data_IF_726029327396
#
_entry.id   IF_726029327396
#
_cell.length_a   1.000
_cell.length_b   1.000
_cell.length_c   1.000
_cell.angle_alpha   90.00
_cell.angle_beta   90.00
_cell.angle_gamma   90.00
#
_symmetry.space_group_name_H-M   'P 1'
#
loop_
_entity.id
_entity.type
_entity.pdbx_description
1 polymer ?
#
# COMPACT_ATOMS: atom_id res chain seq x y z
N UNK A 1 -40.31 9.54 35.58
CA UNK A 1 -39.62 8.35 34.43
C UNK A 1 -41.66 8.05 34.17
N UNK A 2 -41.89 7.59 33.24
CA UNK A 2 -43.21 7.26 32.56
C UNK A 2 -43.07 5.72 33.36
N UNK A 3 -43.82 4.63 33.62
CA UNK A 3 -43.48 3.53 32.85
C UNK A 3 -42.78 2.99 31.70
N UNK A 4 -43.69 3.63 31.20
CA UNK A 4 -42.92 3.01 29.46
C UNK A 4 -41.58 3.34 28.94
N UNK A 5 -41.22 4.69 29.88
CA UNK A 5 -39.64 5.20 29.43
C UNK A 5 -38.69 4.47 30.62
N UNK A 6 -39.22 3.78 31.69
CA UNK A 6 -38.78 3.09 32.53
C UNK A 6 -38.27 1.70 31.89
N UNK A 7 -39.19 1.24 31.16
CA UNK A 7 -39.08 -0.47 30.25
C UNK A 7 -38.44 0.00 29.46
N UNK A 8 -38.39 0.79 28.44
CA UNK A 8 -37.61 1.21 27.33
C UNK A 8 -35.68 1.01 27.81
N UNK A 9 -35.77 2.22 29.17
CA UNK A 9 -34.49 2.06 29.34
C UNK A 9 -34.03 0.61 30.40
N UNK A 10 -34.60 -0.09 30.65
CA UNK A 10 -34.21 -1.18 31.37
C UNK A 10 -33.74 -2.19 30.25
N UNK A 11 -34.65 -1.92 29.15
CA UNK A 11 -34.35 -3.31 28.11
C UNK A 11 -33.48 -2.40 27.24
N UNK A 12 -32.87 -1.24 26.91
CA UNK A 12 -31.67 -0.47 26.87
C UNK A 12 -30.50 -0.99 27.44
N UNK A 13 -30.32 -1.12 28.27
CA UNK A 13 -29.15 -1.34 29.60
C UNK A 13 -29.07 -2.39 29.71
N UNK A 14 -30.19 -3.87 29.75
CA UNK A 14 -30.16 -5.13 29.34
C UNK A 14 -29.26 -5.69 27.82
N UNK A 15 -29.96 -4.99 26.91
CA UNK A 15 -29.23 -5.40 25.59
C UNK A 15 -27.69 -4.39 25.29
N UNK A 16 -27.45 -3.68 26.50
CA UNK A 16 -25.95 -3.27 26.30
C UNK A 16 -25.04 -4.34 26.84
N UNK A 17 -25.73 -4.54 28.29
CA UNK A 17 -24.85 -5.28 29.09
C UNK A 17 -24.56 -7.15 28.53
N UNK A 18 -25.47 -7.33 27.80
CA UNK A 18 -25.39 -8.75 27.26
C UNK A 18 -24.52 -8.27 26.19
N UNK A 19 -24.86 -7.16 25.02
CA UNK A 19 -23.88 -7.11 24.25
C UNK A 19 -22.03 -7.20 24.71
N UNK A 20 -21.98 -6.23 25.52
CA UNK A 20 -20.81 -6.17 26.11
C UNK A 20 -20.43 -6.87 26.86
N UNK A 21 -21.26 -8.08 27.43
CA UNK A 21 -20.53 -9.17 27.82
C UNK A 21 -20.04 -10.15 27.00
N UNK A 22 -20.86 -10.60 25.69
CA UNK A 22 -20.62 -11.31 24.78
C UNK A 22 -18.99 -10.94 24.03
N UNK A 23 -19.51 -9.58 23.71
CA UNK A 23 -17.89 -8.70 22.88
C UNK A 23 -17.11 -9.11 23.86
N UNK A 24 -17.06 -9.14 25.03
CA UNK A 24 -15.33 -8.84 26.32
C UNK A 24 -15.49 -10.19 25.93
N UNK A 25 -16.23 -11.08 26.14
CA UNK A 25 -15.35 -12.44 26.18
C UNK A 25 -15.14 -13.29 24.38
N UNK A 26 -15.60 -12.18 23.26
CA UNK A 26 -14.78 -12.53 21.57
C UNK A 26 -13.82 -11.70 22.15
N UNK A 27 -13.26 -10.63 22.57
CA UNK A 27 -11.78 -9.99 22.47
C UNK A 27 -10.94 -10.59 23.32
N UNK A 28 -11.25 -11.22 23.98
CA UNK A 28 -10.48 -12.19 24.75
C UNK A 28 -9.77 -13.09 24.06
N UNK A 29 -10.51 -13.85 23.22
CA UNK A 29 -10.18 -14.42 21.98
C UNK A 29 -8.97 -14.17 21.36
N UNK A 30 -8.73 -12.92 20.81
CA UNK A 30 -8.48 -11.86 20.24
C UNK A 30 -7.14 -11.65 21.01
N UNK A 31 -7.01 -11.74 22.40
CA UNK A 31 -6.36 -11.08 22.78
C UNK A 31 -6.37 -9.50 22.96
N UNK A 32 -7.56 -9.07 22.86
CA UNK A 32 -7.90 -7.63 22.80
C UNK A 32 -8.42 -7.21 24.35
N UNK A 33 -8.10 -6.49 24.71
CA UNK A 33 -8.58 -5.81 26.05
C UNK A 33 -10.22 -5.91 26.74
N UNK A 34 -10.63 -7.04 26.95
CA UNK A 34 -12.02 -6.85 27.29
C UNK A 34 -13.20 -5.46 27.77
N UNK A 35 -12.20 -4.67 28.29
CA UNK A 35 -13.07 -3.82 28.77
C UNK A 35 -13.69 -2.75 27.99
N UNK A 36 -12.84 -2.85 26.57
CA UNK A 36 -13.31 -2.48 25.26
C UNK A 36 -14.48 -2.42 24.72
N UNK A 37 -15.16 -3.84 25.57
CA UNK A 37 -16.48 -4.17 24.83
C UNK A 37 -17.71 -3.28 25.54
N UNK A 38 -17.39 -2.30 25.81
CA UNK A 38 -18.22 -1.85 26.98
C UNK A 38 -18.00 -0.14 26.46
N UNK A 39 -17.31 -0.09 25.84
CA UNK A 39 -16.97 1.89 25.82
C UNK A 39 -17.37 2.08 24.43
N UNK A 40 -18.51 2.79 24.32
CA UNK A 40 -19.04 2.92 22.67
C UNK A 40 -17.88 3.93 21.79
N UNK A 41 -18.12 3.65 20.92
CA UNK A 41 -17.17 3.89 19.87
C UNK A 41 -15.81 3.07 19.57
N UNK A 42 -15.23 2.75 20.55
CA UNK A 42 -14.17 1.86 21.04
C UNK A 42 -14.01 0.41 21.13
N UNK A 43 -15.37 -0.12 20.82
CA UNK A 43 -15.99 -1.28 20.93
C UNK A 43 -16.21 -1.68 19.42
N UNK A 44 -16.80 -0.68 19.20
CA UNK A 44 -16.89 -1.15 17.16
C UNK A 44 -15.73 -0.83 16.68
N UNK A 45 -14.35 0.05 16.70
CA UNK A 45 -13.52 0.00 16.32
C UNK A 45 -12.72 -1.04 16.59
N UNK A 46 -12.54 -1.86 17.66
CA UNK A 46 -11.70 -2.98 17.68
C UNK A 46 -12.58 -4.02 17.50
N UNK A 47 -13.82 -4.23 16.91
CA UNK A 47 -14.54 -5.06 16.60
C UNK A 47 -14.29 -5.39 14.62
N UNK A 48 -13.75 -3.66 14.30
CA UNK A 48 -13.38 -3.79 12.59
C UNK A 48 -11.93 -4.43 12.85
N UNK A 49 -10.86 -3.73 13.76
CA UNK A 49 -8.92 -4.43 14.27
C UNK A 49 -9.95 -6.03 13.94
N UNK A 50 -10.43 -7.05 14.70
CA UNK A 50 -10.50 -8.02 14.89
C UNK A 50 -10.99 -8.64 13.37
N UNK A 51 -11.65 -7.93 12.26
CA UNK A 51 -12.37 -8.03 11.63
C UNK A 51 -11.16 -7.79 9.98
N UNK A 52 -10.07 -7.46 10.83
CA UNK A 52 -9.08 -6.82 9.98
C UNK A 52 -9.37 -5.76 9.08
N UNK A 53 -10.19 -4.91 9.57
CA UNK A 53 -10.33 -3.66 8.67
C UNK A 53 -10.46 -2.50 9.59
N UNK A 54 -8.95 -2.09 9.57
CA UNK A 54 -8.69 -1.17 10.49
C UNK A 54 -9.20 0.19 9.97
N UNK A 55 -9.12 0.37 8.46
CA UNK A 55 -9.73 1.67 7.83
C UNK A 55 -11.00 1.96 7.69
N UNK A 56 -11.64 0.72 7.82
CA UNK A 56 -13.05 0.71 7.99
C UNK A 56 -13.59 1.21 9.56
N UNK A 57 -12.85 0.65 10.69
CA UNK A 57 -12.53 0.82 11.74
C UNK A 57 -13.02 2.29 12.15
N UNK A 58 -12.05 2.77 11.95
CA UNK A 58 -11.52 4.51 12.18
C UNK A 58 -13.13 5.07 11.64
N UNK A 59 -13.26 5.04 10.50
CA UNK A 59 -14.68 5.42 9.99
C UNK A 59 -15.99 5.19 10.94
N UNK A 60 -15.77 3.73 11.07
CA UNK A 60 -16.76 3.59 11.96
C UNK A 60 -17.03 4.35 13.45
N UNK A 61 -15.79 4.16 13.87
CA UNK A 61 -15.73 4.89 15.32
C UNK A 61 -16.31 6.41 15.04
N UNK A 62 -15.85 7.19 13.92
CA UNK A 62 -16.44 8.63 13.81
C UNK A 62 -17.90 8.38 13.70
N UNK A 63 -18.42 7.43 13.28
CA UNK A 63 -19.73 7.36 12.84
C UNK A 63 -20.31 7.33 14.14
N UNK A 64 -19.86 6.38 14.97
CA UNK A 64 -19.99 6.44 16.43
C UNK A 64 -20.40 7.24 17.32
N UNK A 65 -19.21 8.08 17.28
CA UNK A 65 -18.93 9.00 17.95
C UNK A 65 -20.20 10.47 18.17
N UNK A 66 -20.07 10.93 16.41
CA UNK A 66 -20.97 11.71 15.86
C UNK A 66 -22.45 11.19 16.15
N UNK A 67 -22.79 10.03 15.87
CA UNK A 67 -24.47 9.40 16.71
C UNK A 67 -24.48 10.29 17.68
N UNK A 68 -23.89 9.31 18.65
CA UNK A 68 -24.09 9.49 20.05
C UNK A 68 -23.75 11.33 20.52
N UNK A 69 -23.39 12.20 19.68
CA UNK A 69 -23.52 13.34 20.13
C UNK A 69 -24.42 13.85 19.43
N UNK A 70 -24.81 13.45 18.58
CA UNK A 70 -26.02 13.58 17.63
C UNK A 70 -27.60 13.78 18.61
N UNK A 71 -27.51 12.46 19.35
CA UNK A 71 -28.14 12.00 20.22
C UNK A 71 -28.04 12.90 21.39
N UNK A 72 -26.99 13.43 22.15
CA UNK A 72 -27.11 14.00 23.00
C UNK A 72 -27.52 15.53 22.74
N UNK A 73 -27.51 16.09 21.66
CA UNK A 73 -27.79 17.35 20.99
C UNK A 73 -29.47 17.24 20.79
N UNK A 74 -29.91 16.26 20.62
CA UNK A 74 -31.54 16.36 20.36
C UNK A 74 -32.09 16.31 21.16
N UNK A 75 -31.56 15.92 22.49
CA UNK A 75 -32.22 16.30 23.99
C UNK A 75 -32.30 17.94 24.30
N UNK A 76 -31.35 18.88 24.04
CA UNK A 76 -31.50 20.25 23.96
C UNK A 76 -32.75 20.71 23.59
N UNK A 77 -33.57 20.36 22.47
CA UNK A 77 -33.98 20.88 21.42
C UNK A 77 -35.58 20.42 21.47
N UNK A 78 -36.79 21.08 21.88
CA UNK A 78 -38.32 20.75 22.03
C UNK A 78 -38.80 19.68 20.95
N UNK A 79 -39.16 18.73 21.13
CA UNK A 79 -39.91 18.24 19.90
C UNK A 79 -40.93 19.26 19.45
N UNK A 80 -40.75 18.68 17.61
CA UNK A 80 -41.69 19.60 16.91
C UNK A 80 -40.65 20.83 16.66
N UNK A 81 -39.53 21.35 16.89
CA UNK A 81 -38.96 22.29 16.72
C UNK A 81 -37.91 22.26 15.42
N UNK A 82 -38.20 22.47 14.32
CA UNK A 82 -37.13 22.49 13.43
C UNK A 82 -35.93 22.25 13.39
N UNK A 83 -35.50 22.96 14.46
CA UNK A 83 -33.69 22.15 14.90
C UNK A 83 -33.83 20.84 15.45
N UNK A 84 -34.89 20.40 16.31
CA UNK A 84 -35.04 18.96 16.44
C UNK A 84 -35.08 17.95 15.09
N UNK A 85 -36.10 18.30 14.10
CA UNK A 85 -36.37 18.14 12.93
C UNK A 85 -35.25 17.87 12.51
N UNK A 86 -34.04 18.32 12.04
CA UNK A 86 -32.90 18.84 11.58
C UNK A 86 -31.74 17.66 12.49
N UNK A 87 -31.70 17.71 13.58
CA UNK A 87 -30.78 16.59 14.50
C UNK A 87 -31.32 15.43 14.19
N UNK A 88 -32.74 15.19 14.20
CA UNK A 88 -33.14 13.73 14.14
C UNK A 88 -32.63 12.97 12.53
N UNK A 89 -33.04 14.16 11.36
CA UNK A 89 -31.94 13.93 9.90
C UNK A 89 -30.61 13.36 10.39
N UNK A 90 -29.81 14.31 10.87
CA UNK A 90 -28.43 13.98 11.02
C UNK A 90 -28.61 12.68 11.62
N UNK A 91 -29.21 12.39 12.64
CA UNK A 91 -29.05 11.17 13.58
C UNK A 91 -29.69 9.91 13.14
N UNK A 92 -30.32 10.19 11.98
CA UNK A 92 -31.50 8.61 11.04
C UNK A 92 -29.75 9.00 10.17
N UNK A 93 -29.47 9.84 9.22
CA UNK A 93 -27.73 9.64 8.37
C UNK A 93 -26.91 8.77 8.76
N UNK A 94 -26.04 9.14 10.00
CA UNK A 94 -25.35 8.78 10.55
C UNK A 94 -25.78 7.19 10.94
N UNK A 95 -26.76 7.08 11.26
CA UNK A 95 -27.09 5.65 11.48
C UNK A 95 -27.60 4.75 10.86
N UNK A 96 -27.62 5.15 9.29
CA UNK A 96 -27.71 4.21 7.90
C UNK A 96 -26.21 4.00 7.48
N UNK A 97 -25.61 5.40 7.52
CA UNK A 97 -23.87 5.04 6.77
C UNK A 97 -23.14 4.11 8.50
N UNK A 98 -23.38 4.13 9.77
CA UNK A 98 -23.03 2.87 10.70
C UNK A 98 -23.32 1.62 10.28
N UNK A 99 -24.72 1.50 9.75
CA UNK A 99 -25.30 0.16 9.47
C UNK A 99 -24.45 -0.34 8.12
N UNK A 100 -24.24 0.41 7.00
CA UNK A 100 -23.10 0.20 5.92
C UNK A 100 -21.98 -0.25 6.02
N UNK A 101 -21.78 0.82 6.92
CA UNK A 101 -19.96 0.03 7.45
C UNK A 101 -19.95 -1.03 8.04
N UNK A 102 -21.45 -1.14 8.85
CA UNK A 102 -21.54 -3.12 10.02
C UNK A 102 -21.03 -3.97 8.75
N UNK A 103 -22.04 -3.96 8.02
CA UNK A 103 -22.41 -5.03 7.02
C UNK A 103 -20.74 -5.65 6.72
N UNK A 104 -19.95 -4.39 6.40
CA UNK A 104 -18.60 -4.45 5.59
C UNK A 104 -17.44 -5.56 6.52
N UNK A 105 -17.73 -5.13 7.67
CA UNK A 105 -17.63 -5.22 9.00
C UNK A 105 -17.67 -6.77 9.29
N UNK A 106 -19.02 -6.92 9.82
CA UNK A 106 -19.31 -8.36 9.98
C UNK A 106 -19.11 -9.04 8.88
N UNK A 107 -19.11 -9.17 7.31
CA UNK A 107 -19.21 -10.07 6.48
C UNK A 107 -17.36 -10.42 7.08
N UNK A 108 -16.37 -9.38 6.97
CA UNK A 108 -15.38 -9.72 7.28
C UNK A 108 -15.22 -10.66 8.40
N UNK A 109 -15.32 -10.28 9.44
CA UNK A 109 -15.55 -10.69 11.08
C UNK A 109 -16.22 -12.20 10.50
N UNK A 110 -17.10 -12.44 9.79
CA UNK A 110 -17.29 -14.35 9.48
C UNK A 110 -16.45 -14.89 8.79
N UNK A 111 -15.18 -14.12 7.83
CA UNK A 111 -14.82 -14.51 7.01
C UNK A 111 -13.34 -15.23 7.66
N UNK A 112 -13.02 -14.30 9.29
CA UNK A 112 -12.04 -14.43 10.02
C UNK A 112 -12.39 -15.75 10.88
N UNK A 113 -13.64 -15.70 11.11
CA UNK A 113 -14.28 -16.83 12.24
C UNK A 113 -14.12 -18.09 11.45
N UNK A 114 -14.53 -17.89 9.95
CA UNK A 114 -14.58 -19.16 8.86
C UNK A 114 -16.14 -19.44 8.91
N UNK A 115 -16.99 -18.10 8.89
CA UNK A 115 -18.48 -18.67 9.07
C UNK A 115 -18.83 -18.33 7.59
N UNK A 116 -20.29 -19.02 7.78
CA UNK A 116 -21.03 -18.37 6.29
C UNK A 116 -21.54 -17.43 6.50
N UNK A 117 -21.31 -16.23 5.71
CA UNK A 117 -22.41 -15.27 5.94
C UNK A 117 -23.43 -14.75 5.76
N UNK A 118 -24.69 -16.06 6.22
CA UNK A 118 -25.60 -15.74 6.77
C UNK A 118 -25.37 -15.05 8.10
N UNK A 119 -24.10 -15.41 9.27
CA UNK A 119 -24.00 -14.81 10.58
C UNK A 119 -24.37 -13.36 10.36
N UNK A 120 -23.51 -12.63 9.30
CA UNK A 120 -23.53 -11.05 9.12
C UNK A 120 -25.21 -11.20 9.37
N UNK A 121 -25.97 -11.06 8.96
CA UNK A 121 -27.64 -11.06 9.51
C UNK A 121 -27.56 -10.94 10.50
N UNK A 122 -27.43 -12.28 11.12
CA UNK A 122 -27.16 -12.13 12.94
C UNK A 122 -26.56 -10.98 13.39
N UNK A 123 -25.51 -10.52 12.91
CA UNK A 123 -24.79 -9.42 13.21
C UNK A 123 -25.23 -8.19 13.64
N UNK A 124 -26.04 -8.55 12.76
CA UNK A 124 -26.88 -6.58 12.30
C UNK A 124 -28.01 -6.46 13.18
N UNK A 125 -28.63 -7.57 12.97
CA UNK A 125 -30.56 -7.85 13.68
C UNK A 125 -29.87 -8.44 14.83
N UNK A 126 -29.06 -9.23 15.75
CA UNK A 126 -29.07 -9.75 16.98
C UNK A 126 -27.74 -9.96 17.80
N UNK A 127 -27.20 -8.63 17.72
CA UNK A 127 -25.98 -8.36 18.11
C UNK A 127 -25.31 -8.96 19.01
N UNK A 128 -26.62 -9.02 20.58
CA UNK A 128 -25.99 -9.55 21.65
C UNK A 128 -26.21 -10.87 21.66
N UNK A 129 -26.92 -11.16 20.88
CA UNK A 129 -27.41 -12.80 20.94
C UNK A 129 -25.88 -13.23 20.03
N UNK A 130 -25.99 -13.01 19.09
CA UNK A 130 -24.73 -13.15 18.13
C UNK A 130 -23.06 -13.40 19.23
N UNK A 131 -23.03 -12.09 19.42
CA UNK A 131 -21.77 -12.04 20.59
C UNK A 131 -21.65 -12.57 21.73
N UNK A 132 -22.93 -13.37 22.89
CA UNK A 132 -22.87 -14.17 23.26
C UNK A 132 -22.71 -15.62 22.98
N UNK A 133 -23.11 -16.13 21.89
CA UNK A 133 -22.57 -17.37 21.01
C UNK A 133 -21.22 -17.91 20.90
N UNK A 134 -20.92 -16.40 19.95
CA UNK A 134 -19.55 -16.60 19.47
C UNK A 134 -18.38 -16.50 20.24
N UNK A 135 -18.81 -15.53 21.54
CA UNK A 135 -18.11 -15.23 22.68
C UNK A 135 -17.73 -16.45 23.55
N UNK A 136 -18.57 -16.87 23.52
CA UNK A 136 -18.26 -18.22 24.95
C UNK A 136 -18.55 -19.77 24.38
N UNK A 137 -18.27 -19.62 22.96
CA UNK A 137 -18.53 -21.04 22.13
C UNK A 137 -16.90 -20.91 22.31
N UNK A 138 -16.56 -22.26 22.12
CA UNK A 138 -14.99 -22.83 21.67
C UNK A 138 -15.40 -23.28 20.61
N UNK A 139 -16.23 -22.91 19.51
CA UNK A 139 -16.49 -23.43 18.25
C UNK A 139 -16.38 -22.18 17.27
N UNK A 140 -16.27 -21.37 18.00
CA UNK A 140 -15.56 -19.79 17.51
C UNK A 140 -14.57 -19.18 17.97
N UNK A 141 -13.86 -19.58 17.38
CA UNK A 141 -11.91 -18.76 17.53
C UNK A 141 -11.69 -17.99 16.27
N UNK A 142 -11.13 -16.81 16.52
CA UNK A 142 -10.20 -16.46 15.22
C UNK A 142 -9.49 -17.16 14.44
N UNK A 143 -9.20 -17.13 13.53
CA UNK A 143 -8.07 -17.59 12.28
C UNK A 143 -8.16 -16.62 11.51
N UNK A 144 -6.79 -15.84 11.75
CA UNK A 144 -6.55 -14.78 11.05
C UNK A 144 -5.33 -15.50 9.88
N UNK A 145 -4.65 -16.43 9.87
CA UNK A 145 -4.04 -17.11 8.80
C UNK A 145 -5.11 -17.40 7.75
N UNK A 146 -5.94 -18.18 7.97
CA UNK A 146 -6.81 -18.72 7.17
C UNK A 146 -7.04 -17.80 6.32
N UNK A 147 -7.35 -16.02 6.83
CA UNK A 147 -7.77 -15.31 6.03
C UNK A 147 -6.74 -14.71 5.01
N UNK A 148 -5.34 -14.60 5.50
CA UNK A 148 -4.36 -14.22 4.97
C UNK A 148 -3.76 -15.53 4.12
N UNK A 149 -4.09 -16.50 4.56
CA UNK A 149 -3.53 -17.68 3.14
C UNK A 149 -4.51 -17.55 2.18
N UNK A 150 -6.04 -17.60 2.12
CA UNK A 150 -7.00 -17.19 1.08
C UNK A 150 -5.87 -16.21 0.41
N UNK A 151 -6.20 -14.90 0.88
CA UNK A 151 -5.97 -13.88 0.35
C UNK A 151 -4.31 -14.00 -0.88
N UNK A 152 -3.64 -14.82 0.03
CA UNK A 152 -2.32 -14.84 -0.73
C UNK A 152 -2.71 -16.17 -1.90
N UNK A 153 -3.56 -16.82 -1.54
CA UNK A 153 -3.70 -18.15 -2.65
C UNK A 153 -4.67 -17.31 -4.02
N UNK A 154 -5.83 -16.45 -3.69
CA UNK A 154 -6.12 -15.66 -4.52
C UNK A 154 -5.07 -14.53 -5.12
N UNK A 155 -4.25 -14.19 -4.68
CA UNK A 155 -3.43 -12.71 -5.52
C UNK A 155 -2.16 -13.87 -6.39
N UNK A 156 -1.90 -15.09 -5.54
CA UNK A 156 -1.00 -15.77 -6.16
C UNK A 156 -1.73 -16.20 -7.65
N UNK A 157 -3.26 -16.67 -7.26
CA UNK A 157 -3.69 -17.33 -8.63
C UNK A 157 -3.65 -15.80 -9.75
N UNK A 158 -3.84 -15.11 -9.41
CA UNK A 158 -4.10 -13.58 -10.01
C UNK A 158 -3.03 -12.85 -11.18
N UNK A 159 -1.63 -13.03 -10.07
CA UNK A 159 -0.25 -13.07 -10.72
C UNK A 159 0.45 -13.52 -11.23
N UNK A 160 0.01 -14.76 -11.35
CA UNK A 160 0.90 -16.46 -11.65
C UNK A 160 2.18 -16.84 -11.03
N UNK A 161 2.00 -16.83 -10.08
CA UNK A 161 3.32 -16.84 -8.86
C UNK A 161 2.46 -17.34 -7.89
N UNK A 162 3.73 -17.89 -6.99
CA UNK A 162 3.40 -18.94 -5.69
C UNK A 162 2.92 -18.01 -4.67
N UNK A 163 2.49 -18.66 -3.68
CA UNK A 163 2.02 -18.50 -2.42
C UNK A 163 3.24 -17.36 -1.80
N UNK A 164 4.65 -18.46 -1.84
CA UNK A 164 6.07 -18.27 -1.22
C UNK A 164 6.66 -16.47 -1.61
N UNK A 165 6.28 -16.89 -3.31
CA UNK A 165 6.95 -15.58 -3.86
C UNK A 165 6.10 -14.53 -3.43
N UNK A 166 4.58 -14.40 -3.03
CA UNK A 166 4.39 -13.48 -2.02
C UNK A 166 4.51 -12.82 -1.02
N UNK A 167 5.11 -14.11 0.02
CA UNK A 167 5.54 -13.83 1.10
C UNK A 167 6.84 -13.61 1.29
N UNK A 168 7.52 -13.43 0.19
CA UNK A 168 9.18 -13.23 0.52
C UNK A 168 9.46 -12.17 -0.86
N UNK A 169 8.48 -11.08 -1.61
CA UNK A 169 8.79 -10.76 -2.97
C UNK A 169 7.61 -9.40 -2.28
N UNK A 170 7.90 -8.50 -3.73
CA UNK A 170 6.89 -7.39 -3.84
C UNK A 170 6.12 -8.02 -5.21
N UNK A 171 4.43 -8.29 -4.71
CA UNK A 171 3.41 -8.82 -5.58
C UNK A 171 2.93 -7.54 -5.79
N UNK A 172 2.57 -7.31 -7.46
CA UNK A 172 1.86 -6.43 -7.78
C UNK A 172 0.53 -7.04 -8.61
N UNK A 173 -0.31 -6.48 -8.32
CA UNK A 173 -1.84 -7.40 -8.63
C UNK A 173 -2.56 -5.75 -9.31
N UNK A 174 -2.30 -4.95 -10.14
CA UNK A 174 -3.10 -3.84 -10.61
C UNK A 174 -4.24 -3.69 -11.74
N UNK A 175 -5.43 -4.23 -11.57
CA UNK A 175 -6.35 -4.29 -12.83
C UNK A 175 -7.05 -3.04 -13.36
N UNK A 176 -7.24 -1.98 -12.39
CA UNK A 176 -6.71 -0.84 -13.77
C UNK A 176 -6.77 0.34 -12.26
N UNK A 177 -6.47 1.50 -13.10
CA UNK A 177 -6.11 3.17 -12.67
C UNK A 177 -6.47 3.97 -13.53
N UNK A 178 -7.43 4.70 -12.84
CA UNK A 178 -8.55 4.97 -13.96
C UNK A 178 -8.60 6.89 -13.09
N UNK A 179 -9.10 7.88 -14.29
CA UNK A 179 -9.60 9.15 -14.12
C UNK A 179 -10.74 9.68 -14.78
N UNK A 180 -11.77 10.01 -13.88
CA UNK A 180 -12.80 10.18 -14.89
C UNK A 180 -12.72 12.26 -14.87
N UNK A 181 -12.72 12.55 -16.48
CA UNK A 181 -12.55 13.61 -16.33
C UNK A 181 -13.98 14.00 -17.42
N UNK A 182 -14.85 14.77 -17.26
CA UNK A 182 -15.93 15.40 -17.44
C UNK A 182 -17.06 14.17 -17.53
N UNK A 183 -17.46 13.69 -17.14
CA UNK A 183 -18.00 11.81 -16.76
C UNK A 183 -17.85 11.05 -17.86
N UNK A 184 -16.53 11.25 -17.84
CA UNK A 184 -16.18 9.85 -19.13
C UNK A 184 -14.70 9.34 -18.21
N UNK A 185 -14.68 7.85 -17.96
CA UNK A 185 -13.50 7.10 -17.00
C UNK A 185 -12.37 7.15 -18.20
N UNK A 186 -11.36 7.39 -18.35
CA UNK A 186 -10.22 7.22 -18.84
C UNK A 186 -9.51 6.37 -17.68
N UNK A 187 -8.95 5.00 -19.05
CA UNK A 187 -7.90 4.46 -17.96
C UNK A 187 -6.29 4.51 -18.18
N UNK A 188 -5.48 4.79 -17.15
CA UNK A 188 -4.08 5.19 -17.60
C UNK A 188 -3.38 4.01 -17.44
N UNK A 189 -3.54 2.99 -16.78
CA UNK A 189 -3.17 1.96 -16.64
C UNK A 189 -4.09 0.61 -16.30
N UNK A 190 -3.60 -0.80 -16.75
CA UNK A 190 -4.63 -1.60 -16.75
C UNK A 190 -4.14 -2.87 -17.02
N UNK A 191 -4.07 -4.08 -16.53
CA UNK A 191 -4.12 -5.33 -16.27
C UNK A 191 -2.32 -5.38 -16.12
N UNK A 192 -1.86 -5.26 -15.11
CA UNK A 192 -0.30 -5.13 -14.68
C UNK A 192 -0.21 -6.23 -13.16
N UNK A 193 0.11 -7.47 -13.38
CA UNK A 193 0.16 -8.50 -12.94
C UNK A 193 2.04 -9.39 -13.06
N UNK A 194 2.16 -9.00 -11.25
CA UNK A 194 4.20 -9.58 -11.37
C UNK A 194 3.57 -9.94 -9.98
N UNK A 195 5.07 -10.71 -9.66
CA UNK A 195 6.09 -10.63 -8.75
C UNK A 195 7.59 -10.55 -8.47
N UNK A 196 8.12 -9.65 -7.95
CA UNK A 196 9.38 -9.55 -8.02
C UNK A 196 10.00 -9.77 -6.86
N UNK A 197 10.70 -11.30 -6.82
CA UNK A 197 12.04 -11.63 -5.78
C UNK A 197 12.46 -10.47 -4.79
N UNK A 198 12.96 -10.64 -3.27
CA UNK A 198 13.97 -9.93 -2.67
C UNK A 198 15.33 -10.27 -3.29
N UNK A 199 16.13 -9.49 -3.28
CA UNK A 199 17.68 -9.12 -3.80
C UNK A 199 17.50 -8.89 -5.48
N UNK A 200 16.64 -8.48 -6.12
CA UNK A 200 16.47 -8.09 -7.30
C UNK A 200 16.52 -6.75 -7.56
N UNK A 201 17.30 -6.11 -8.21
CA UNK A 201 17.71 -4.73 -8.91
C UNK A 201 16.73 -5.27 -10.55
N UNK A 202 15.55 -4.07 -10.68
CA UNK A 202 14.57 -4.14 -11.54
C UNK A 202 14.72 -3.30 -12.71
N UNK A 203 14.87 -2.87 -13.54
CA UNK A 203 14.67 -1.62 -14.76
C UNK A 203 13.45 -1.77 -15.03
N UNK A 204 12.55 -0.76 -14.78
CA UNK A 204 11.65 -0.13 -15.18
C UNK A 204 11.52 0.70 -16.89
N UNK A 205 11.15 -0.08 -17.53
CA UNK A 205 11.20 0.68 -18.92
C UNK A 205 10.13 0.68 -19.70
N UNK A 206 9.68 2.25 -20.34
CA UNK A 206 8.61 2.47 -21.24
C UNK A 206 8.74 3.86 -21.88
N UNK A 207 8.22 4.10 -22.85
CA UNK A 207 7.68 5.41 -23.49
C UNK A 207 7.54 6.56 -22.73
N UNK A 208 7.58 7.60 -23.37
CA UNK A 208 7.04 8.83 -22.74
C UNK A 208 5.26 8.44 -23.02
N UNK A 209 4.78 8.70 -21.50
CA UNK A 209 3.47 8.77 -21.38
C UNK A 209 2.65 7.00 -21.57
N UNK A 210 4.22 6.21 -21.69
CA UNK A 210 3.26 4.95 -21.01
C UNK A 210 3.04 4.69 -19.76
N UNK A 211 2.97 6.00 -18.65
CA UNK A 211 2.72 5.17 -17.43
C UNK A 211 3.42 5.04 -16.44
N UNK A 212 5.15 5.11 -16.43
CA UNK A 212 5.89 4.98 -15.77
C UNK A 212 5.51 5.95 -14.48
N UNK A 213 5.59 7.00 -14.13
CA UNK A 213 5.24 7.40 -13.12
C UNK A 213 3.55 6.99 -12.35
N UNK A 214 2.53 6.86 -13.17
CA UNK A 214 1.17 6.60 -12.74
C UNK A 214 1.30 4.94 -11.74
N UNK A 215 2.20 4.52 -12.40
CA UNK A 215 2.55 2.98 -11.94
C UNK A 215 3.35 3.08 -10.95
N UNK A 216 4.37 4.48 -10.48
CA UNK A 216 5.31 3.93 -9.55
C UNK A 216 3.87 4.34 -8.39
N UNK A 217 3.10 5.76 -8.43
CA UNK A 217 2.34 6.33 -7.68
C UNK A 217 1.33 5.27 -7.33
N UNK A 218 0.63 4.61 -8.08
CA UNK A 218 0.26 3.53 -7.37
C UNK A 218 0.98 1.99 -6.56
N UNK A 219 2.16 1.68 -7.33
CA UNK A 219 3.27 1.04 -6.07
C UNK A 219 3.66 1.14 -4.90
N UNK A 220 4.05 2.80 -5.00
CA UNK A 220 3.75 3.77 -3.64
C UNK A 220 3.00 3.90 -2.55
N UNK A 221 1.93 3.43 -3.65
CA UNK A 221 0.06 3.88 -2.79
C UNK A 221 0.36 5.69 -2.24
N UNK A 222 1.27 6.13 -3.25
CA UNK A 222 0.74 7.92 -3.14
C UNK A 222 -0.72 8.44 -3.73
N UNK A 223 -0.81 7.28 -4.82
CA UNK A 223 -2.38 7.45 -5.97
C UNK A 223 -2.52 5.88 -5.92
N UNK A 224 -3.52 5.63 -5.29
CA UNK A 224 -4.38 4.23 -5.16
C UNK A 224 -4.43 4.11 -6.22
N UNK A 225 -4.42 2.98 -6.91
CA UNK A 225 -5.63 2.15 -7.76
C UNK A 225 -5.88 0.70 -7.18
N UNK A 226 -7.52 0.70 -8.37
CA UNK A 226 -8.04 -0.66 -8.13
C UNK A 226 -6.49 -1.91 -8.08
N UNK A 227 -6.49 -1.79 -7.03
CA UNK A 227 -4.73 -2.73 -7.18
C UNK A 227 -4.77 -3.60 -5.68
N UNK A 228 -4.61 -4.96 -5.95
CA UNK A 228 -3.61 -5.50 -4.50
C UNK A 228 -2.08 -5.30 -4.67
N UNK A 229 -1.23 -4.42 -3.75
CA UNK A 229 -0.41 -4.58 -3.91
C UNK A 229 0.20 -5.59 -2.17
N UNK A 230 1.34 -6.29 -2.47
CA UNK A 230 1.65 -6.94 -1.50
C UNK A 230 3.21 -6.99 -1.22
N UNK A 231 3.75 -6.30 -0.16
CA UNK A 231 5.00 -6.34 0.47
C UNK A 231 5.50 -7.57 1.39
N UNK A 232 6.53 -8.78 1.30
CA UNK A 232 6.63 -9.47 2.18
C UNK A 232 4.98 -9.85 2.52
N UNK A 233 4.69 -10.14 1.98
CA UNK A 233 3.32 -10.87 2.38
C UNK A 233 1.99 -9.78 3.19
N UNK A 234 2.36 -8.88 3.20
CA UNK A 234 1.53 -7.92 3.65
C UNK A 234 0.95 -6.45 2.61
N UNK A 235 -0.25 -6.88 2.84
CA UNK A 235 -1.08 -5.49 1.64
C UNK A 235 -0.80 -4.17 2.22
N UNK A 236 -0.13 -3.71 0.97
CA UNK A 236 0.59 -2.06 1.28
C UNK A 236 -0.65 -1.31 1.38
N UNK A 237 -1.64 -1.09 0.88
CA UNK A 237 -2.80 -0.45 0.56
C UNK A 237 -3.70 -0.11 1.86
N UNK A 238 -3.37 -1.60 2.61
CA UNK A 238 -4.70 -1.23 3.82
C UNK A 238 -3.88 -1.32 5.36
N UNK A 239 -1.93 -1.31 4.66
CA UNK A 239 -1.46 -1.33 6.15
C UNK A 239 -0.37 0.18 5.46
N UNK A 240 -0.68 1.29 4.84
CA UNK A 240 -0.07 2.18 4.35
C UNK A 240 0.53 3.16 5.59
N UNK A 241 0.32 3.28 6.79
CA UNK A 241 1.06 4.06 7.85
C UNK A 241 2.02 3.60 8.67
N UNK A 242 1.87 2.02 8.28
CA UNK A 242 2.83 1.58 9.64
C UNK A 242 3.99 0.91 8.24
N UNK A 243 3.55 0.71 7.10
CA UNK A 243 4.96 0.17 5.79
C UNK A 243 5.07 1.67 5.37
N UNK A 244 4.81 2.36 5.21
CA UNK A 244 5.28 3.82 4.33
C UNK A 244 6.85 3.86 4.52
N UNK A 245 7.15 3.93 5.68
CA UNK A 245 9.33 3.61 5.86
C UNK A 245 9.61 1.99 5.42
N UNK A 246 8.74 0.95 4.67
CA UNK A 246 9.49 0.52 4.37
C UNK A 246 9.91 0.27 2.61
N UNK A 247 9.11 1.98 2.41
CA UNK A 247 9.35 2.54 0.51
C UNK A 247 10.08 3.32 0.92
N UNK A 248 11.29 3.36 0.20
CA UNK A 248 12.17 4.44 -0.09
C UNK A 248 11.82 4.91 -1.82
N UNK A 249 11.88 6.54 -1.45
CA UNK A 249 11.65 6.95 -3.17
C UNK A 249 12.51 8.01 -3.44
N UNK A 250 12.94 8.00 -4.07
CA UNK A 250 13.95 9.11 -4.66
C UNK A 250 13.98 9.77 -5.96
N UNK A 251 13.53 10.53 -6.33
CA UNK A 251 12.72 11.69 -7.53
C UNK A 251 13.96 12.24 -8.48
N UNK A 252 13.24 12.32 -9.44
CA UNK A 252 14.37 12.65 -10.55
C UNK A 252 14.69 13.97 -10.30
N UNK A 253 14.20 14.88 -9.38
CA UNK A 253 14.97 16.27 -9.11
C UNK A 253 14.77 16.00 -7.37
N UNK A 254 16.43 16.31 -7.21
CA UNK A 254 16.72 16.83 -5.62
C UNK A 254 15.85 18.04 -4.94
N UNK A 255 15.19 17.47 -3.94
CA UNK A 255 14.28 18.67 -3.49
C UNK A 255 15.14 18.53 -1.46
N UNK A 256 16.41 19.26 -1.67
CA UNK A 256 17.27 19.28 -0.88
C UNK A 256 17.28 21.22 -0.11
N UNK A 257 17.04 21.54 0.74
CA UNK A 257 17.99 22.60 1.56
C UNK A 257 19.53 23.09 0.87
N UNK A 258 19.45 23.59 -0.08
CA UNK A 258 21.16 24.37 -0.38
C UNK A 258 22.34 24.28 0.77
N UNK A 259 21.33 25.73 1.69
CA UNK A 259 21.95 26.16 2.81
C UNK A 259 22.54 24.97 3.71
N UNK A 260 21.86 24.26 4.01
CA UNK A 260 22.10 22.75 4.68
C UNK A 260 23.62 21.91 4.69
N UNK A 261 23.98 21.46 5.61
CA UNK A 261 25.66 20.48 5.76
C UNK A 261 24.91 19.16 5.53
N UNK A 262 25.53 18.34 4.75
CA UNK A 262 24.92 16.93 4.44
C UNK A 262 24.70 16.19 5.55
N UNK A 263 25.33 16.20 6.78
CA UNK A 263 25.26 15.99 7.57
C UNK A 263 24.04 16.12 9.02
N UNK A 264 23.96 17.37 8.38
CA UNK A 264 22.59 18.47 9.10
C UNK A 264 21.27 17.59 8.16
N UNK A 265 21.22 17.93 7.30
CA UNK A 265 19.95 17.29 6.15
C UNK A 265 19.74 16.02 6.94
N UNK A 266 21.08 14.72 6.75
CA UNK A 266 20.69 13.56 7.19
C UNK A 266 20.22 13.20 8.66
N UNK A 267 20.84 14.08 9.78
CA UNK A 267 20.39 14.51 11.01
C UNK A 267 18.52 14.77 11.07
N UNK A 268 18.35 15.40 10.18
CA UNK A 268 16.96 16.03 9.90
C UNK A 268 15.92 15.00 9.67
N UNK A 269 16.50 14.42 8.44
CA UNK A 269 15.79 13.23 7.93
C UNK A 269 15.56 12.19 8.81
N UNK A 270 16.68 11.79 9.70
CA UNK A 270 16.47 10.91 10.76
C UNK A 270 15.82 10.94 12.17
N UNK A 271 15.79 12.53 12.26
CA UNK A 271 14.70 12.75 13.50
C UNK A 271 13.53 12.64 12.90
N UNK A 272 12.87 13.37 11.96
CA UNK A 272 11.45 13.18 11.22
C UNK A 272 11.22 12.00 10.81
N UNK A 273 11.84 11.00 10.21
CA UNK A 273 11.57 9.45 9.95
C UNK A 273 11.53 8.25 10.85
N UNK A 274 12.84 8.31 11.43
CA UNK A 274 13.04 7.35 12.52
C UNK A 274 12.03 7.27 13.69
N UNK A 275 11.68 6.02 14.32
CA UNK A 275 10.61 5.73 15.53
C UNK A 275 11.62 6.67 16.64
N UNK A 276 10.67 7.41 17.46
CA UNK A 276 11.18 8.03 18.69
C UNK A 276 11.99 7.50 19.80
N UNK A 277 11.68 6.34 19.81
CA UNK A 277 12.66 5.43 20.73
C UNK A 277 14.30 5.49 20.34
N UNK A 278 14.45 5.66 19.36
CA UNK A 278 16.30 5.44 18.66
C UNK A 278 16.55 6.59 19.34
N UNK A 279 17.89 6.72 19.97
CA UNK A 279 18.56 7.64 20.47
C UNK A 279 18.83 8.32 19.71
N UNK A 280 19.66 9.86 20.44
CA UNK A 280 20.78 10.47 19.21
C UNK A 280 21.72 10.04 19.33
N UNK A 281 22.58 9.47 19.56
CA UNK A 281 23.71 8.67 19.27
C UNK A 281 23.55 7.66 18.62
N UNK A 282 22.50 6.54 18.45
CA UNK A 282 21.74 5.39 17.37
C UNK A 282 21.75 6.57 16.27
N UNK A 283 21.04 7.64 16.29
CA UNK A 283 20.52 8.41 15.07
C UNK A 283 21.81 8.28 14.33
N UNK A 284 22.89 8.49 14.99
CA UNK A 284 24.47 9.74 14.90
C UNK A 284 25.22 8.43 13.87
N UNK A 285 25.01 7.02 14.53
CA UNK A 285 25.68 5.85 14.01
C UNK A 285 25.11 5.54 12.30
N UNK A 286 23.91 5.37 12.61
CA UNK A 286 23.22 5.22 11.40
C UNK A 286 23.29 6.00 10.08
N UNK A 287 23.58 7.11 10.46
CA UNK A 287 23.61 8.38 9.60
C UNK A 287 25.31 7.88 9.48
N UNK A 288 25.81 7.94 10.02
CA UNK A 288 27.57 7.48 9.73
C UNK A 288 27.23 6.11 8.44
N UNK A 289 27.36 5.16 9.15
CA UNK A 289 27.17 4.38 7.87
C UNK A 289 26.58 4.40 6.51
N UNK A 290 25.28 4.81 6.76
CA UNK A 290 24.77 5.38 5.41
C UNK A 290 25.90 5.88 4.64
N UNK A 291 26.14 7.42 5.21
CA UNK A 291 27.31 7.84 4.73
C UNK A 291 28.67 7.23 4.50
N UNK A 292 28.83 6.25 5.17
CA UNK A 292 30.28 5.51 4.63
C UNK A 292 29.87 4.73 3.46
N UNK A 293 28.41 4.31 3.82
CA UNK A 293 28.11 3.28 2.62
C UNK A 293 27.99 3.99 0.76
N UNK A 294 27.77 5.13 1.06
CA UNK A 294 27.15 5.99 0.05
C UNK A 294 28.23 7.10 -0.32
N UNK A 295 30.10 6.69 0.37
CA UNK A 295 30.78 7.79 -0.16
C UNK A 295 31.05 9.06 0.50
N UNK A 296 30.02 9.66 1.41
CA UNK A 296 29.46 10.50 1.50
C UNK A 296 30.38 11.25 3.31
N UNK A 297 31.25 10.54 3.22
CA UNK A 297 31.74 10.99 4.80
C UNK A 297 32.54 12.03 4.98
N UNK A 298 34.02 12.25 3.79
CA UNK A 298 34.22 13.15 3.44
C UNK A 298 33.47 14.69 3.32
N UNK A 299 32.29 14.73 2.43
CA UNK A 299 31.93 15.93 2.27
C UNK A 299 30.74 16.21 3.56
N UNK A 300 30.53 15.71 4.30
CA UNK A 300 29.64 15.44 6.20
C UNK A 300 29.48 17.14 5.98
N UNK A 301 30.62 17.81 6.22
CA UNK A 301 30.14 19.04 6.65
C UNK A 301 30.40 20.19 5.70
N UNK A 302 30.48 19.65 4.41
CA UNK A 302 30.35 20.21 3.14
C UNK A 302 28.47 20.93 3.40
N UNK A 303 28.31 22.45 2.38
CA UNK A 303 26.76 22.27 1.96
C UNK A 303 26.73 21.54 0.59
N UNK A 304 24.92 21.40 1.49
CA UNK A 304 24.23 20.59 -0.16
C UNK A 304 24.68 21.08 -1.45
N UNK A 305 24.50 22.68 -1.34
CA UNK A 305 24.72 23.69 -2.64
C UNK A 305 26.29 23.25 -2.83
N UNK A 306 26.97 23.11 -2.35
CA UNK A 306 28.59 23.15 -3.07
C UNK A 306 29.01 21.62 -3.08
N UNK A 307 28.20 20.61 -3.47
CA UNK A 307 28.42 19.14 -3.57
C UNK A 307 28.31 19.01 -5.40
N UNK A 308 29.04 18.46 -5.72
CA UNK A 308 28.94 17.61 -6.96
C UNK A 308 27.34 17.06 -7.67
N UNK A 309 27.06 17.00 -8.77
CA UNK A 309 25.88 16.10 -9.13
C UNK A 309 25.92 14.48 -8.45
N UNK A 310 27.01 13.96 -8.66
CA UNK A 310 26.90 12.87 -8.23
C UNK A 310 26.87 12.70 -6.46
N UNK A 311 27.46 13.47 -5.79
CA UNK A 311 27.61 13.47 -4.30
C UNK A 311 26.02 13.95 -4.21
N UNK A 312 25.47 15.16 -4.49
CA UNK A 312 23.83 15.45 -4.70
C UNK A 312 23.26 14.27 -4.32
N UNK A 313 23.03 13.46 -5.72
CA UNK A 313 22.69 12.43 -6.00
C UNK A 313 22.57 11.32 -4.81
N UNK A 314 23.81 10.99 -4.56
CA UNK A 314 24.23 10.38 -3.53
C UNK A 314 23.61 10.35 -1.86
N UNK A 315 23.83 11.70 -1.43
CA UNK A 315 22.75 12.32 -0.89
C UNK A 315 20.85 12.44 -0.75
N UNK A 316 20.95 12.23 -1.70
CA UNK A 316 19.30 12.15 -2.04
C UNK A 316 18.73 10.50 -1.96
N UNK A 317 19.81 9.37 -2.77
CA UNK A 317 19.95 8.26 -1.67
C UNK A 317 19.65 7.64 -0.46
N UNK A 318 20.81 8.45 0.34
CA UNK A 318 21.25 8.52 1.73
C UNK A 318 20.23 8.54 2.29
N UNK A 319 19.01 9.78 2.27
CA UNK A 319 18.04 10.53 2.93
C UNK A 319 16.53 9.14 2.81
N UNK A 320 17.34 8.56 2.02
CA UNK A 320 15.94 7.50 1.66
C UNK A 320 16.98 5.85 2.67
N UNK A 321 17.55 5.71 2.32
CA UNK A 321 18.15 4.48 2.84
C UNK A 321 18.09 4.62 4.56
N UNK A 322 18.30 5.64 5.13
CA UNK A 322 18.25 5.98 6.46
C UNK A 322 17.49 5.18 7.40
N UNK A 323 15.69 5.04 6.65
CA UNK A 323 14.77 4.04 7.27
C UNK A 323 15.08 2.39 7.05
N UNK A 324 15.99 2.32 6.18
CA UNK A 324 16.22 0.75 5.58
C UNK A 324 15.53 0.42 4.71
N UNK A 325 14.76 1.09 4.08
CA UNK A 325 13.60 0.41 3.42
C UNK A 325 14.10 -0.73 2.45
N UNK A 326 12.77 -1.75 2.11
CA UNK A 326 12.65 -3.11 1.60
C UNK A 326 12.41 -2.81 0.22
N UNK A 327 11.90 -1.79 0.14
CA UNK A 327 11.42 -1.71 -1.46
C UNK A 327 11.77 0.05 -1.97
N UNK A 328 12.62 0.22 -2.73
CA UNK A 328 13.63 1.50 -3.26
C UNK A 328 13.47 1.44 -4.41
N UNK A 329 13.23 2.22 -4.90
CA UNK A 329 12.52 3.05 -6.05
C UNK A 329 13.09 4.24 -6.68
N UNK A 330 13.86 4.01 -7.76
CA UNK A 330 14.84 5.64 -8.36
C UNK A 330 14.26 6.14 -9.50
N UNK A 331 13.84 7.50 -10.13
CA UNK A 331 13.75 7.94 -10.84
C UNK A 331 14.56 8.74 -11.51
N UNK A 332 15.13 8.06 -12.95
CA UNK A 332 16.51 8.66 -13.32
C UNK A 332 17.43 8.76 -12.36
N UNK A 333 18.66 8.12 -11.47
CA UNK A 333 19.28 8.47 -10.39
C UNK A 333 20.71 8.70 -11.62
N UNK A 334 21.14 8.77 -12.52
CA UNK A 334 21.74 8.66 -12.75
C UNK A 334 21.91 10.86 -14.00
N UNK A 335 20.60 11.11 -13.63
CA UNK A 335 20.33 12.57 -14.87
C UNK A 335 21.29 13.12 -14.43
N UNK A 336 21.83 13.64 -15.89
CA UNK A 336 23.07 14.85 -15.14
C UNK A 336 24.66 14.67 -14.88
N UNK A 337 24.55 13.04 -14.53
CA UNK A 337 26.04 12.08 -14.34
C UNK A 337 26.82 11.86 -15.70
N UNK A 338 27.99 12.16 -15.19
CA UNK A 338 29.07 11.22 -16.47
C UNK A 338 29.26 9.75 -16.46
N UNK A 339 29.50 9.15 -17.28
CA UNK A 339 28.98 7.74 -17.77
C UNK A 339 29.78 7.09 -16.31
N UNK A 340 31.04 7.38 -15.95
CA UNK A 340 32.18 6.81 -14.67
C UNK A 340 30.96 6.82 -13.67
N UNK A 341 30.85 7.98 -13.14
CA UNK A 341 29.97 8.30 -11.93
C UNK A 341 28.10 7.41 -11.99
N UNK A 342 27.72 7.55 -12.78
CA UNK A 342 26.93 7.13 -13.47
C UNK A 342 26.75 5.29 -13.07
N UNK A 343 27.41 5.01 -13.85
CA UNK A 343 28.13 3.25 -13.27
C UNK A 343 28.19 2.93 -11.94
N UNK A 344 29.51 3.83 -11.24
CA UNK A 344 29.84 3.48 -9.70
C UNK A 344 28.25 3.79 -8.63
N UNK A 345 27.64 4.63 -8.93
CA UNK A 345 25.82 4.88 -8.64
C UNK A 345 25.17 3.43 -8.57
N UNK A 346 25.08 2.86 -9.95
CA UNK A 346 24.33 1.53 -10.07
C UNK A 346 24.97 0.58 -10.06
N UNK A 347 26.70 0.45 -9.83
CA UNK A 347 26.73 -0.80 -8.60
C UNK A 347 26.70 -0.32 -7.47
N UNK A 348 26.81 0.79 -6.51
CA UNK A 348 26.26 0.44 -5.24
C UNK A 348 24.96 0.36 -5.05
N UNK A 349 24.30 0.64 -6.14
CA UNK A 349 22.24 0.28 -5.56
C UNK A 349 22.52 -1.21 -5.74
N UNK A 350 23.53 -1.92 -6.70
CA UNK A 350 23.21 -3.48 -6.80
C UNK A 350 23.60 -4.13 -5.49
N UNK A 351 25.08 -3.34 -5.25
CA UNK A 351 25.03 -3.77 -3.64
C UNK A 351 23.65 -3.72 -2.18
N UNK A 352 23.51 -2.59 -2.88
CA UNK A 352 21.84 -2.29 -1.80
C UNK A 352 21.07 -3.73 -2.11
N UNK A 353 20.73 -3.67 -3.41
CA UNK A 353 19.93 -4.98 -3.69
C UNK A 353 20.29 -6.71 -2.97
N UNK A 354 21.95 -6.94 -3.07
CA UNK A 354 22.14 -8.29 -2.73
C UNK A 354 21.85 -7.86 -1.27
N UNK A 355 21.74 -6.98 -0.38
CA UNK A 355 21.42 -7.10 0.83
C UNK A 355 19.98 -7.46 1.21
N UNK A 356 19.27 -8.04 0.41
CA UNK A 356 17.57 -8.62 0.20
C UNK A 356 17.01 -7.17 0.28
N UNK A 357 16.97 -6.15 -0.56
CA UNK A 357 15.89 -5.27 -1.04
C UNK A 357 15.79 -5.78 -2.48
N UNK A 358 14.57 -4.99 -2.88
CA UNK A 358 14.14 -4.70 -4.40
C UNK A 358 14.38 -3.20 -4.21
N UNK A 359 15.09 -3.12 -5.52
CA UNK A 359 15.28 -1.98 -6.22
C UNK A 359 14.92 -1.88 -7.30
N UNK A 360 14.00 -0.70 -7.74
CA UNK A 360 13.64 -0.79 -8.85
C UNK A 360 14.08 1.03 -9.27
N UNK A 361 14.32 1.06 -10.98
CA UNK A 361 15.42 1.94 -11.62
C UNK A 361 14.42 2.23 -12.20
N UNK A 362 14.52 3.91 -12.99
CA UNK A 362 13.74 3.69 -14.36
C UNK A 362 15.66 4.91 -14.67
N UNK A 363 15.99 4.79 -15.82
CA UNK A 363 16.93 5.28 -16.38
C UNK A 363 16.91 5.57 -18.15
N UNK A 364 17.50 6.39 -18.54
CA UNK A 364 17.58 6.76 -19.90
C UNK A 364 18.36 6.06 -21.07
N UNK A 365 19.51 5.63 -20.27
CA UNK A 365 20.47 5.06 -20.49
C UNK A 365 21.11 3.73 -20.29
N UNK A 366 20.05 2.48 -20.53
CA UNK A 366 19.83 1.29 -19.40
C UNK A 366 21.04 0.21 -20.00
N UNK A 367 21.25 0.61 -21.21
CA UNK A 367 22.17 -0.66 -22.10
C UNK A 367 23.77 -0.22 -21.51
N UNK A 368 23.75 0.66 -20.93
CA UNK A 368 25.44 0.66 -19.97
C UNK A 368 25.07 0.64 -19.13
N UNK A 369 24.48 0.03 -18.33
CA UNK A 369 24.40 -0.87 -16.93
C UNK A 369 23.38 -2.26 -16.66
N UNK A 370 22.79 -2.53 -18.11
CA UNK A 370 22.04 -3.32 -18.10
C UNK A 370 22.78 -4.62 -17.41
N UNK A 371 24.18 -4.93 -17.34
CA UNK A 371 24.30 -6.03 -16.60
C UNK A 371 24.46 -6.25 -15.28
N UNK A 372 24.06 -5.27 -14.67
CA UNK A 372 23.78 -4.65 -12.94
C UNK A 372 22.26 -5.57 -12.84
N UNK A 373 21.20 -5.16 -13.68
CA UNK A 373 19.81 -6.13 -13.39
C UNK A 373 19.52 -6.99 -13.61
N UNK A 374 18.62 -7.85 -12.63
CA UNK A 374 18.23 -8.81 -12.54
C UNK A 374 16.70 -9.16 -14.02
N UNK A 375 15.67 -8.18 -14.01
CA UNK A 375 15.03 -8.22 -14.51
C UNK A 375 14.53 -7.17 -15.00
N UNK A 376 13.74 -6.75 -15.76
CA UNK A 376 13.13 -5.68 -16.69
C UNK A 376 11.73 -5.77 -16.45
N UNK A 377 10.74 -4.42 -16.18
CA UNK A 377 9.69 -4.27 -16.66
C UNK A 377 9.37 -3.55 -17.98
N UNK A 378 8.64 -4.20 -18.82
CA UNK A 378 8.41 -3.15 -19.91
C UNK A 378 7.02 -2.73 -20.21
N UNK A 379 6.15 -1.58 -19.55
CA UNK A 379 5.67 -0.71 -19.88
C UNK A 379 5.08 0.00 -21.25
N UNK A 380 3.95 -0.48 -21.96
CA UNK A 380 3.73 0.00 -23.09
C UNK A 380 2.24 0.90 -23.49
N UNK A 381 2.23 1.53 -24.29
CA UNK A 381 1.15 2.22 -24.38
C UNK A 381 0.58 1.55 -25.49
N UNK A 382 -1.22 1.03 -25.20
CA UNK A 382 -2.30 0.61 -26.09
C UNK A 382 -2.54 1.63 -26.93
N UNK A 383 -3.07 0.71 -28.00
CA UNK A 383 -3.73 1.74 -29.14
C UNK A 383 -5.03 2.66 -28.33
N UNK A 384 -5.56 2.30 -27.17
CA UNK A 384 -6.42 3.50 -26.13
C UNK A 384 -5.58 4.44 -25.56
N UNK A 385 -4.12 4.68 -25.77
CA UNK A 385 -3.40 5.36 -25.00
C UNK A 385 -3.23 4.83 -23.38
N UNK A 386 -3.61 4.11 -22.91
CA UNK A 386 -3.33 2.78 -21.67
C UNK A 386 -2.48 2.38 -21.46
N UNK A 387 -1.60 2.36 -20.67
CA UNK A 387 -0.71 1.91 -20.08
C UNK A 387 -0.84 0.39 -19.95
N UNK A 388 -0.18 -0.71 -20.20
CA UNK A 388 -0.17 -1.78 -20.15
C UNK A 388 1.34 -2.73 -20.27
N UNK A 389 1.50 -3.79 -19.24
CA UNK A 389 2.39 -4.72 -19.01
C UNK A 389 2.86 -5.49 -20.50
N UNK A 390 4.09 -4.54 -21.15
CA UNK A 390 4.01 -5.58 -22.48
C UNK A 390 5.26 -7.00 -22.25
N UNK A 391 5.92 -6.53 -20.90
CA UNK A 391 6.67 -7.80 -20.39
C UNK A 391 7.07 -7.23 -18.99
N UNK A 392 7.31 -8.40 -18.13
CA UNK A 392 7.89 -8.66 -17.22
C UNK A 392 8.91 -9.62 -16.84
N UNK A 393 10.48 -9.89 -16.64
CA UNK A 393 11.14 -11.07 -16.67
C UNK A 393 12.47 -10.99 -16.46
N UNK A 394 13.12 -11.98 -16.42
CA UNK A 394 14.98 -11.64 -16.78
C UNK A 394 14.99 -10.77 -18.01
N UNK A 395 16.67 -10.44 -17.78
CA UNK A 395 16.94 -9.10 -18.75
C UNK A 395 17.25 -10.01 -20.02
N UNK A 396 17.77 -11.12 -20.12
CA UNK A 396 18.33 -12.24 -21.29
C UNK A 396 17.24 -12.45 -21.97
N UNK A 397 16.07 -13.04 -21.28
CA UNK A 397 14.79 -13.67 -21.95
C UNK A 397 13.90 -12.40 -22.24
N UNK A 398 14.00 -10.94 -21.88
CA UNK A 398 13.76 -9.70 -22.63
C UNK A 398 14.05 -10.08 -24.22
N UNK A 399 15.16 -10.00 -24.26
CA UNK A 399 15.88 -10.17 -25.60
C UNK A 399 15.25 -10.65 -26.79
N UNK A 400 15.19 -12.44 -26.05
CA UNK A 400 14.51 -13.03 -27.09
C UNK A 400 12.98 -12.96 -27.16
N UNK A 401 12.41 -12.46 -26.08
CA UNK A 401 10.85 -12.20 -26.34
C UNK A 401 10.42 -11.34 -27.22
N UNK A 402 11.45 -10.18 -27.66
CA UNK A 402 10.86 -9.22 -28.12
C UNK A 402 12.04 -9.33 -29.61
N UNK A 403 12.66 -10.55 -30.18
CA UNK A 403 13.42 -10.08 -30.70
C UNK A 403 14.75 -9.19 -31.05
N UNK A 404 14.87 -8.67 -30.03
CA UNK A 404 15.71 -7.06 -29.88
C UNK A 404 17.38 -7.41 -29.57
N UNK A 405 18.62 -6.61 -29.35
CA UNK A 405 19.59 -6.85 -28.77
C UNK A 405 19.69 -5.67 -28.07
N UNK A 406 19.16 -4.83 -28.10
CA UNK A 406 19.58 -4.18 -26.94
C UNK A 406 17.84 -3.53 -26.35
N UNK A 407 17.87 -2.58 -25.03
CA UNK A 407 16.72 -2.11 -24.27
C UNK A 407 15.99 -1.13 -25.02
N UNK A 408 17.25 -0.83 -25.92
CA UNK A 408 16.67 1.06 -26.69
C UNK A 408 16.18 0.58 -27.55
N UNK A 409 16.18 -0.60 -28.38
CA UNK A 409 15.82 -1.39 -29.70
C UNK A 409 14.52 -2.02 -28.79
N UNK A 410 13.91 -2.63 -27.95
CA UNK A 410 12.75 -2.88 -27.15
C UNK A 410 12.01 -1.97 -26.85
N UNK A 411 12.89 -0.75 -26.36
CA UNK A 411 12.33 0.60 -26.06
C UNK A 411 10.90 1.12 -28.04
N UNK A 412 12.00 1.20 -28.43
CA UNK A 412 11.35 1.70 -29.84
C UNK A 412 10.32 0.74 -30.57
N UNK A 413 10.48 -0.50 -30.20
CA UNK A 413 9.52 -1.41 -30.74
C UNK A 413 8.02 -1.58 -29.84
N UNK A 414 8.31 -0.38 -28.81
CA UNK A 414 6.74 -0.79 -28.04
C UNK A 414 6.46 0.68 -28.22
N UNK A 415 7.26 1.78 -28.41
CA UNK A 415 6.75 2.89 -28.91
C UNK A 415 6.16 3.22 -29.94
N UNK A 416 4.91 4.30 -29.54
CA UNK A 416 3.67 4.57 -30.83
C UNK A 416 4.58 5.43 -32.07
N UNK A 417 3.99 5.02 -33.24
CA UNK A 417 4.53 5.50 -34.63
C UNK A 417 4.89 7.07 -34.76
N UNK A 418 3.99 7.54 -34.03
CA UNK A 418 3.90 9.08 -33.48
C UNK A 418 5.08 9.99 -32.52
N UNK A 419 5.51 8.78 -31.86
CA UNK A 419 6.30 8.87 -30.85
C UNK A 419 8.01 8.65 -31.80
N UNK A 420 8.27 7.95 -32.77
CA UNK A 420 8.95 7.53 -33.75
C UNK A 420 9.31 5.96 -33.18
N UNK A 421 8.65 5.28 -32.82
CA UNK A 421 8.58 3.97 -32.48
C UNK A 421 7.75 3.12 -33.72
N UNK A 422 7.99 2.00 -33.32
CA UNK A 422 7.73 0.48 -34.11
C UNK A 422 5.83 0.48 -34.23
N UNK A 423 5.09 0.61 -32.98
CA UNK A 423 3.70 0.95 -33.36
C UNK A 423 3.57 -0.59 -32.63
N UNK A 424 4.60 -1.48 -32.18
CA UNK A 424 3.89 -3.06 -31.61
C UNK A 424 3.75 -3.09 -30.60
N UNK A 425 3.20 -2.25 -29.71
CA UNK A 425 2.80 -2.33 -28.09
C UNK A 425 1.58 -3.58 -27.74
N UNK A 426 0.58 -3.56 -28.41
CA UNK A 426 -0.43 -4.22 -28.14
C UNK A 426 0.04 -5.59 -28.60
N UNK A 427 0.59 -6.12 -29.68
CA UNK A 427 1.29 -7.12 -30.19
C UNK A 427 2.20 -8.11 -28.81
N UNK A 428 2.84 -6.83 -28.33
CA UNK A 428 3.99 -7.58 -27.25
C UNK A 428 3.07 -7.87 -26.15
N UNK A 429 1.79 -6.67 -25.47
CA UNK A 429 0.87 -6.69 -24.58
C UNK A 429 0.20 -8.40 -24.50
N UNK A 430 -0.09 -8.83 -25.84
CA UNK A 430 -1.31 -9.60 -26.08
C UNK A 430 -0.44 -11.05 -26.00
N UNK A 431 1.15 -11.04 -26.85
CA UNK A 431 2.15 -12.38 -25.77
C UNK A 431 2.68 -12.70 -25.05
N UNK A 432 2.80 -11.61 -24.22
CA UNK A 432 2.91 -11.49 -22.72
C UNK A 432 1.91 -12.66 -22.55
N UNK A 433 0.76 -11.77 -22.17
CA UNK A 433 -0.55 -12.23 -22.02
C UNK A 433 -1.15 -13.80 -21.85
N UNK A 434 -0.57 -14.20 -23.70
CA UNK A 434 -0.35 -15.69 -23.77
C UNK A 434 0.21 -16.32 -22.67
N UNK A 435 1.82 -16.34 -22.62
CA UNK A 435 3.29 -16.79 -22.32
C UNK A 435 2.55 -16.59 -21.19
N UNK A 436 1.64 -16.35 -19.88
CA UNK A 436 1.36 -16.32 -18.74
C UNK A 436 0.53 -17.53 -18.51
N UNK A 437 -0.72 -16.72 -19.22
CA UNK A 437 -1.81 -18.01 -19.32
C UNK A 437 -1.53 -19.53 -19.60
N UNK A 438 -0.28 -19.64 -20.45
CA UNK A 438 0.19 -20.89 -20.60
C UNK A 438 1.31 -21.15 -19.52
N UNK A 439 1.51 -20.57 -18.39
CA UNK A 439 2.23 -21.02 -17.33
C UNK A 439 1.45 -22.02 -16.49
N UNK A 440 0.39 -21.18 -16.01
CA UNK A 440 -0.88 -21.10 -15.02
C UNK A 440 -2.30 -22.56 -15.68
N UNK A 441 -1.43 -23.05 -16.48
CA UNK A 441 -1.91 -24.11 -16.78
C UNK A 441 -1.12 -25.98 -16.78
N UNK A 442 0.18 -25.42 -16.31
CA UNK A 442 0.84 -26.88 -15.70
C UNK A 442 1.33 -27.01 -14.60
#
# INVERSE_FOLDING_TARGET
MDNNEMIRFIGGLINWLASGIGICALFRKDNIKGIYAFIPGIQEYNLAIMAEREEDGKTYFMLAVCKYVALLVQYIFTPGSAMYALVLIVYLSLLLAQFLFGIRIFVALCDVFGKKRKWTFLWLFLAPVTALIWGFSDKYKPDHKSVIDTDYERAAKISGTSVEAIQNGLTINLTDRTVTNFGKKFYLLKDIHMSIPTGHMVLLLGGSGAGKTTFLNAVTGYEKANADIFLHGVNFYNNYDSMKYDLGFVPQSDLMRLSDTVGMTLYDAATLRLPTHISRKEKKVLINNVMEKLGLLSVKRSQVGKLSGGQRKRLSIALELICDPTLFILDEPDSGLDGVVARNLFETLRNIANEGKIVMVITHTPDRVIDLFDDVIVLAKDAARTGRLAYYGPINEAYDFFGKSSMEEILLSVNQKDEGGEGRADEFVEKYAAKVGESDGK
#
